data_IF_256983831443
#
_entry.id   IF_256983831443
#
_cell.length_a   1.000
_cell.length_b   1.000
_cell.length_c   1.000
_cell.angle_alpha   90.00
_cell.angle_beta   90.00
_cell.angle_gamma   90.00
#
_symmetry.space_group_name_H-M   'P 1'
#
loop_
_entity.id
_entity.type
_entity.pdbx_description
1 polymer ?
#
# COMPACT_ATOMS: atom_id res chain seq x y z
N UNK A 1 -3.60 12.70 -6.11
CA UNK A 1 -3.56 13.52 -7.28
C UNK A 1 -3.81 12.46 -8.19
N UNK A 2 -4.72 12.36 -9.59
CA UNK A 2 -4.44 11.26 -10.61
C UNK A 2 -3.10 11.49 -11.30
N UNK A 3 -2.16 10.10 -11.40
CA UNK A 3 -1.04 10.51 -12.38
C UNK A 3 -1.00 8.90 -13.10
N UNK A 4 -0.70 8.88 -14.06
CA UNK A 4 -0.14 7.92 -14.89
C UNK A 4 1.04 7.04 -14.49
N UNK A 5 1.17 5.22 -14.65
CA UNK A 5 2.13 4.77 -14.45
C UNK A 5 3.49 5.32 -14.29
N UNK A 6 3.92 5.99 -15.50
CA UNK A 6 4.98 6.32 -16.16
C UNK A 6 5.18 7.58 -15.25
N UNK A 7 4.08 8.52 -15.34
CA UNK A 7 4.58 9.82 -14.45
C UNK A 7 5.24 9.45 -12.70
N UNK A 8 4.14 8.44 -12.43
CA UNK A 8 4.98 8.01 -10.88
C UNK A 8 6.33 7.57 -11.19
N UNK A 9 6.70 6.59 -12.11
CA UNK A 9 8.31 5.92 -12.21
C UNK A 9 8.94 7.14 -12.62
N UNK A 10 8.65 8.13 -13.41
CA UNK A 10 9.38 9.21 -13.43
C UNK A 10 9.84 10.61 -12.21
N UNK A 11 8.92 10.51 -11.81
CA UNK A 11 8.46 11.11 -10.48
C UNK A 11 9.47 10.42 -9.44
N UNK A 12 9.49 8.92 -9.02
CA UNK A 12 9.89 8.25 -7.83
C UNK A 12 11.57 8.40 -8.47
N UNK A 13 11.89 7.60 -9.99
CA UNK A 13 13.64 7.98 -10.34
C UNK A 13 14.23 9.35 -10.48
N UNK A 14 13.53 10.36 -10.06
CA UNK A 14 13.98 11.66 -10.26
C UNK A 14 15.14 11.88 -8.70
N UNK A 15 15.13 13.31 -8.49
CA UNK A 15 16.04 13.83 -7.25
C UNK A 15 15.00 14.19 -6.01
N UNK A 16 14.29 14.43 -6.62
CA UNK A 16 12.83 15.46 -5.90
C UNK A 16 12.63 14.05 -4.76
N UNK A 17 12.87 14.57 -3.32
CA UNK A 17 12.52 13.79 -2.22
C UNK A 17 11.02 13.01 -2.32
N UNK A 18 10.07 13.22 -2.98
CA UNK A 18 8.87 12.84 -3.21
C UNK A 18 8.20 12.68 -4.38
N UNK A 19 7.66 11.47 -5.10
CA UNK A 19 7.07 10.44 -3.79
C UNK A 19 8.90 9.26 -3.65
N UNK A 20 8.48 8.75 -2.58
CA UNK A 20 9.58 7.66 -2.40
C UNK A 20 9.17 6.22 -1.94
N UNK A 21 10.00 5.18 -0.97
CA UNK A 21 9.90 3.93 -0.65
C UNK A 21 8.27 4.16 -0.14
N UNK A 22 8.27 4.49 0.78
CA UNK A 22 7.04 4.21 1.02
C UNK A 22 5.85 4.20 0.25
N UNK A 23 5.68 5.42 -0.42
CA UNK A 23 4.70 5.02 -1.86
C UNK A 23 4.97 4.23 -2.56
N UNK A 24 6.36 4.09 -2.81
CA UNK A 24 6.63 2.80 -3.99
C UNK A 24 5.79 1.58 -3.18
N UNK A 25 5.89 1.45 -1.74
CA UNK A 25 5.34 0.42 -1.30
C UNK A 25 3.89 -0.10 -1.25
N UNK A 26 3.37 1.34 -1.15
CA UNK A 26 1.76 1.29 -1.54
C UNK A 26 1.12 1.35 -2.16
N UNK A 27 1.95 1.56 -3.30
CA UNK A 27 1.10 0.95 -4.80
C UNK A 27 1.75 -0.11 -4.99
N UNK A 28 2.86 -0.86 -4.82
CA UNK A 28 2.69 -1.97 -5.13
C UNK A 28 1.94 -3.26 -4.36
N UNK A 29 1.47 -2.57 -3.07
CA UNK A 29 0.59 -3.60 -2.22
C UNK A 29 -1.43 -3.72 -3.02
N UNK A 30 -1.31 -2.42 -3.75
CA UNK A 30 -2.19 -1.86 -4.43
C UNK A 30 -2.05 -2.87 -5.53
N UNK A 31 -1.43 -3.14 -6.53
CA UNK A 31 -1.04 -4.40 -7.39
C UNK A 31 -0.88 -5.70 -6.80
N UNK A 32 -0.96 -6.23 -5.83
CA UNK A 32 -0.59 -7.27 -4.91
C UNK A 32 -2.09 -7.67 -4.71
N UNK A 33 -3.10 -6.56 -4.48
CA UNK A 33 -4.66 -6.98 -4.08
C UNK A 33 -5.22 -6.74 -5.42
N UNK A 34 -5.19 -5.74 -6.49
CA UNK A 34 -5.52 -6.05 -7.92
C UNK A 34 -5.40 -7.58 -8.18
N UNK A 35 -3.93 -8.11 -8.42
CA UNK A 35 -3.99 -9.79 -8.46
C UNK A 35 -4.58 -10.92 -8.03
N UNK A 36 -4.64 -10.19 -6.64
CA UNK A 36 -5.38 -11.29 -5.44
C UNK A 36 -7.12 -11.47 -5.83
N UNK A 37 -7.58 -9.67 -5.90
CA UNK A 37 -9.36 -9.94 -6.78
C UNK A 37 -9.08 -10.64 -8.19
N UNK A 38 -8.71 -10.31 -9.30
CA UNK A 38 -8.58 -11.25 -10.35
C UNK A 38 -8.76 -12.76 -10.33
N UNK A 39 -7.53 -12.84 -9.52
CA UNK A 39 -7.48 -15.08 -9.16
C UNK A 39 -8.81 -14.87 -8.29
N UNK A 40 -9.59 -14.17 -7.21
CA UNK A 40 -10.66 -14.39 -6.90
C UNK A 40 -12.15 -14.61 -7.35
N UNK A 41 -11.89 -13.63 -8.77
CA UNK A 41 -12.99 -13.42 -10.35
C UNK A 41 -12.73 -15.01 -10.88
N UNK A 42 -11.39 -15.16 -11.21
CA UNK A 42 -11.38 -16.74 -11.81
C UNK A 42 -11.56 -17.89 -11.49
N UNK A 43 -12.24 -17.89 -9.87
CA UNK A 43 -11.82 -18.62 -9.34
C UNK A 43 -13.81 -18.91 -9.28
N UNK A 44 -14.15 -18.18 -8.41
CA UNK A 44 -15.25 -17.90 -8.27
C UNK A 44 -16.37 -18.56 -9.68
N UNK A 45 -17.36 -19.14 -9.56
CA UNK A 45 -18.50 -19.58 -10.03
C UNK A 45 -18.39 -20.68 -11.28
N UNK A 46 -17.33 -20.95 -10.75
CA UNK A 46 -16.38 -22.25 -11.81
C UNK A 46 -16.20 -23.54 -11.12
N UNK A 47 -16.95 -24.22 -11.23
CA UNK A 47 -17.37 -25.45 -10.75
C UNK A 47 -16.65 -26.34 -10.22
N UNK A 48 -15.47 -26.67 -11.81
CA UNK A 48 -13.97 -27.12 -11.64
C UNK A 48 -13.07 -26.69 -10.17
N UNK A 49 -13.32 -25.31 -9.64
CA UNK A 49 -12.57 -24.80 -9.04
C UNK A 49 -13.56 -24.50 -7.26
N UNK A 50 -14.55 -25.40 -7.18
CA UNK A 50 -15.33 -24.84 -5.96
C UNK A 50 -15.11 -25.04 -5.10
N UNK A 51 -14.26 -25.80 -4.65
CA UNK A 51 -13.29 -26.46 -3.37
C UNK A 51 -12.33 -25.14 -3.06
N UNK A 52 -11.73 -24.00 -4.01
CA UNK A 52 -11.80 -22.73 -3.97
C UNK A 52 -12.53 -21.66 -3.61
N UNK A 53 -13.78 -21.86 -3.55
CA UNK A 53 -15.01 -20.64 -3.44
C UNK A 53 -14.62 -19.88 -2.20
N UNK A 54 -14.75 -20.61 -1.16
CA UNK A 54 -14.56 -19.99 0.45
C UNK A 54 -13.48 -19.12 0.51
N UNK A 55 -11.94 -19.62 -0.24
CA UNK A 55 -11.05 -18.90 -0.11
C UNK A 55 -10.81 -17.73 -0.86
N UNK A 56 -11.40 -17.81 -2.16
CA UNK A 56 -11.90 -16.33 -2.88
C UNK A 56 -12.91 -15.36 -2.37
N UNK A 57 -13.86 -16.17 -1.66
CA UNK A 57 -14.49 -14.94 -0.98
C UNK A 57 -13.90 -14.77 0.27
N UNK A 58 -13.16 -14.98 1.14
CA UNK A 58 -12.66 -13.81 2.29
C UNK A 58 -11.52 -13.37 1.38
N UNK A 59 -10.59 -13.90 0.51
CA UNK A 59 -9.78 -12.80 -0.27
C UNK A 59 -10.12 -11.62 -0.46
N UNK A 60 -11.56 -11.52 -1.75
CA UNK A 60 -11.92 -10.77 -2.54
C UNK A 60 -12.40 -9.77 -1.39
N UNK A 61 -12.81 -9.92 -0.26
CA UNK A 61 -13.21 -8.68 0.83
C UNK A 61 -12.27 -8.01 1.67
N UNK A 62 -10.93 -8.89 1.59
CA UNK A 62 -9.62 -8.54 2.05
C UNK A 62 -8.81 -7.82 1.00
N UNK A 63 -8.77 -8.17 -0.13
CA UNK A 63 -8.10 -7.13 -1.54
C UNK A 63 -9.23 -6.02 -2.01
N UNK A 64 -10.14 -6.25 -1.89
CA UNK A 64 -11.28 -4.88 -1.73
C UNK A 64 -10.45 -3.72 -0.98
N UNK A 65 -10.48 -4.03 0.28
CA UNK A 65 -10.23 -3.19 1.40
C UNK A 65 -8.73 -2.80 0.98
N UNK A 66 -7.97 -3.43 0.50
CA UNK A 66 -6.61 -2.81 0.17
C UNK A 66 -6.46 -2.49 -1.20
N UNK A 67 -7.14 -2.76 -1.79
CA UNK A 67 -7.29 -1.90 -3.22
C UNK A 67 -7.86 0.04 -2.78
N UNK A 68 -8.62 -0.26 -1.96
CA UNK A 68 -9.93 0.61 -1.81
C UNK A 68 -8.46 1.84 -0.72
N UNK A 69 -7.58 1.40 -0.08
CA UNK A 69 -6.86 2.02 0.56
C UNK A 69 -5.55 2.18 0.24
N UNK A 70 -4.54 1.69 -0.58
CA UNK A 70 -3.62 1.36 -1.13
C UNK A 70 -2.72 2.76 -1.93
N UNK A 71 -3.90 2.98 -2.58
CA UNK A 71 -3.86 4.48 -3.48
C UNK A 71 -3.94 6.03 -2.82
N UNK A 72 -4.42 6.24 -1.58
CA UNK A 72 -4.28 7.54 -0.69
C UNK A 72 -3.64 7.08 0.44
N UNK A 73 -2.90 5.84 0.87
CA UNK A 73 -1.81 5.61 1.42
C UNK A 73 -0.37 6.13 0.66
N UNK A 74 -0.35 5.73 -0.48
CA UNK A 74 0.89 6.03 -1.07
C UNK A 74 0.62 7.95 -1.08
N UNK A 75 -0.71 8.55 -1.39
CA UNK A 75 -0.79 10.04 -1.37
C UNK A 75 0.08 10.38 -0.13
N UNK A 76 -0.73 9.70 0.67
CA UNK A 76 -0.46 10.08 2.42
C UNK A 76 0.79 9.50 2.91
N UNK A 77 1.94 9.14 2.39
CA UNK A 77 3.08 8.64 2.55
C UNK A 77 3.73 10.43 2.16
N UNK A 78 3.68 10.71 0.70
CA UNK A 78 4.29 11.60 -0.05
C UNK A 78 3.89 13.02 0.88
N UNK A 79 2.48 13.22 1.31
CA UNK A 79 2.09 14.25 2.26
C UNK A 79 2.92 14.28 3.50
N UNK A 80 3.22 13.28 3.99
CA UNK A 80 3.70 13.06 5.66
C UNK A 80 5.18 13.36 5.56
N UNK A 81 5.62 13.25 4.37
CA UNK A 81 7.20 13.59 4.36
C UNK A 81 7.16 14.97 3.87
N UNK A 82 6.54 15.68 3.00
CA UNK A 82 6.65 17.17 3.18
C UNK A 82 6.11 17.71 4.30
N UNK A 83 5.23 17.26 5.47
CA UNK A 83 4.90 18.13 6.59
C UNK A 83 6.33 18.04 7.51
N UNK A 84 6.95 16.52 7.29
CA UNK A 84 8.23 16.50 7.92
C UNK A 84 8.93 17.23 7.78
N UNK A 85 9.62 17.59 6.26
CA UNK A 85 10.38 18.39 5.66
C UNK A 85 9.95 19.75 5.65
N UNK A 86 8.71 20.64 5.91
CA UNK A 86 8.31 21.72 6.00
C UNK A 86 8.68 22.32 7.20
N UNK A 87 8.00 21.10 8.37
CA UNK A 87 8.75 21.61 9.72
C UNK A 87 10.14 21.58 10.20
N UNK A 88 10.80 20.71 9.41
CA UNK A 88 12.42 20.90 9.93
C UNK A 88 12.90 22.40 9.02
N UNK A 89 12.55 23.14 8.26
CA UNK A 89 12.40 24.75 7.49
C UNK A 89 11.76 25.67 8.38
N UNK A 90 11.16 25.39 9.33
CA UNK A 90 10.60 26.20 10.52
C UNK A 90 11.79 27.33 11.23
N UNK A 91 11.69 28.75 11.27
CA UNK A 91 12.37 29.11 11.98
C UNK A 91 12.65 28.73 13.55
N UNK A 92 13.67 29.45 14.20
CA UNK A 92 14.06 28.83 15.28
C UNK A 92 15.16 29.31 16.07
N UNK A 93 14.76 30.52 16.07
CA UNK A 93 15.99 31.82 16.84
C UNK A 93 15.28 32.06 17.99
N UNK A 94 13.84 32.30 18.44
CA UNK A 94 13.16 32.44 19.65
C UNK A 94 12.51 30.96 20.17
N UNK A 95 12.49 31.42 21.27
CA UNK A 95 12.10 29.94 22.23
C UNK A 95 10.59 29.49 21.33
N UNK A 96 9.89 30.16 21.61
CA UNK A 96 8.81 30.18 20.88
C UNK A 96 8.74 29.18 19.69
N UNK A 97 9.47 30.16 19.06
CA UNK A 97 9.73 29.49 17.47
C UNK A 97 10.36 27.80 17.19
N UNK A 98 11.61 27.98 18.55
CA UNK A 98 11.70 26.54 19.01
C UNK A 98 10.70 25.29 19.23
N UNK A 99 9.70 26.46 20.45
CA UNK A 99 8.48 25.30 20.99
C UNK A 99 7.54 24.77 19.27
N UNK A 100 7.22 25.83 18.74
CA UNK A 100 6.39 25.36 17.94
C UNK A 100 7.03 24.40 16.68
N UNK A 101 8.34 24.32 15.91
CA UNK A 101 9.15 23.51 15.61
C UNK A 101 9.21 22.20 16.11
N UNK A 102 9.41 22.18 16.99
CA UNK A 102 9.41 20.78 17.93
C UNK A 102 8.66 20.17 17.79
N UNK A 103 7.35 20.77 18.11
CA UNK A 103 5.79 20.17 18.06
C UNK A 103 5.56 19.57 16.37
N UNK A 104 5.81 21.14 15.44
CA UNK A 104 5.37 20.42 13.95
C UNK A 104 6.31 18.71 13.72
N UNK A 105 7.41 19.08 14.10
CA UNK A 105 8.62 17.83 14.13
C UNK A 105 7.79 16.47 14.50
N UNK A 106 7.59 16.94 15.91
CA UNK A 106 7.23 15.46 16.20
C UNK A 106 6.05 14.92 15.38
N UNK A 107 4.79 15.95 15.55
CA UNK A 107 3.57 15.38 14.68
C UNK A 107 3.67 15.23 13.73
N UNK A 108 5.03 15.64 12.24
CA UNK A 108 5.08 15.22 11.17
C UNK A 108 6.05 13.97 10.35
N UNK A 109 6.66 13.53 11.76
CA UNK A 109 7.50 11.95 12.38
C UNK A 109 6.21 11.17 12.27
N UNK A 110 5.69 11.41 13.75
CA UNK A 110 4.70 10.19 14.26
C UNK A 110 3.48 10.33 12.22
N UNK A 111 3.19 10.87 11.83
CA UNK A 111 2.53 10.56 10.54
C UNK A 111 3.15 9.80 9.69
N UNK A 112 4.51 9.89 9.55
CA UNK A 112 5.64 9.74 8.62
C UNK A 112 5.41 8.11 9.25
N UNK A 113 5.71 8.08 10.04
CA UNK A 113 5.84 6.22 10.83
C UNK A 113 4.19 5.45 10.91
N UNK A 114 3.31 6.35 10.80
CA UNK A 114 1.74 5.54 10.80
C UNK A 114 1.41 5.18 9.20
N UNK A 115 1.71 5.84 8.37
CA UNK A 115 1.57 5.26 7.20
C UNK A 115 2.07 4.15 6.84
N UNK A 116 3.48 4.01 6.78
CA UNK A 116 4.08 2.61 6.73
C UNK A 116 3.63 1.87 7.08
N UNK A 117 3.45 1.96 8.40
CA UNK A 117 2.90 0.69 9.38
C UNK A 117 1.21 0.56 9.23
N UNK A 118 0.86 1.40 8.71
CA UNK A 118 -1.03 0.63 8.06
C UNK A 118 -0.49 -0.08 6.81
N UNK A 119 0.02 0.39 6.20
CA UNK A 119 0.91 -0.39 4.96
C UNK A 119 0.80 -1.99 4.98
N UNK A 120 2.18 -1.71 5.97
CA UNK A 120 2.26 -3.32 6.53
C UNK A 120 1.40 -3.75 6.86
N UNK A 121 0.64 -3.37 7.35
CA UNK A 121 -0.50 -4.23 7.96
C UNK A 121 -1.67 -4.85 7.19
N UNK A 122 -1.73 -4.01 6.29
CA UNK A 122 -2.82 -4.64 5.11
C UNK A 122 -1.78 -5.86 4.04
N UNK A 123 -0.68 -5.48 4.06
CA UNK A 123 0.09 -6.63 3.18
C UNK A 123 0.07 -7.53 4.42
N UNK A 124 0.41 -7.70 5.51
CA UNK A 124 0.05 -9.19 6.37
C UNK A 124 -0.97 -9.45 5.97
N UNK A 125 -2.01 -8.57 6.61
CA UNK A 125 -3.49 -9.17 6.31
C UNK A 125 -3.93 -9.79 4.72
N UNK A 126 -3.35 -9.16 3.59
CA UNK A 126 -3.49 -10.14 2.11
C UNK A 126 -2.69 -11.28 2.06
N UNK A 127 -1.49 -11.19 2.50
CA UNK A 127 -0.53 -12.36 2.75
C UNK A 127 -1.65 -13.67 3.12
N UNK A 128 -1.92 -13.29 4.64
CA UNK A 128 -2.62 -14.40 5.35
C UNK A 128 -4.24 -15.10 4.36
N UNK A 129 -4.79 -14.59 3.53
CA UNK A 129 -5.77 -14.78 2.22
C UNK A 129 -5.15 -15.73 1.43
N UNK A 130 -3.59 -15.55 1.13
CA UNK A 130 -3.38 -15.98 -0.36
C UNK A 130 -2.64 -17.66 -0.02
N UNK A 131 -2.58 -18.27 0.56
CA UNK A 131 -2.39 -19.40 1.26
C UNK A 131 -3.48 -19.94 0.69
N UNK A 132 -4.36 -19.82 1.19
CA UNK A 132 -6.09 -20.57 1.28
C UNK A 132 -6.28 -20.46 -0.99
N UNK A 133 -6.20 -19.03 -1.42
CA UNK A 133 -6.11 -18.87 -2.58
C UNK A 133 -5.19 -20.13 -3.93
N UNK A 134 -3.90 -19.57 -3.42
CA UNK A 134 -2.86 -20.55 -3.64
C UNK A 134 -3.58 -21.95 -3.75
N UNK A 135 -3.55 -22.67 -2.65
CA UNK A 135 -3.70 -24.19 -2.44
C UNK A 135 -5.08 -24.61 -3.49
N UNK A 136 -6.21 -23.84 -3.26
CA UNK A 136 -7.34 -23.95 -3.75
C UNK A 136 -8.21 -23.46 -4.54
N UNK A 137 -7.80 -22.29 -5.32
CA UNK A 137 -8.12 -21.40 -5.67
C UNK A 137 -7.85 -21.90 -7.54
N UNK A 138 -8.18 -21.34 -8.26
CA UNK A 138 -7.66 -21.38 -9.66
C UNK A 138 -6.36 -21.90 -10.40
N UNK A 139 -6.00 -23.05 -10.45
CA UNK A 139 -4.64 -23.40 -10.46
C UNK A 139 -3.61 -23.00 -11.51
N UNK A 140 -4.81 -22.84 -12.57
CA UNK A 140 -3.78 -21.81 -13.47
C UNK A 140 -3.74 -20.47 -13.61
N UNK A 141 -3.99 -19.61 -12.40
CA UNK A 141 -3.44 -18.35 -11.84
C UNK A 141 -2.74 -18.65 -10.55
N UNK A 142 -1.86 -19.89 -10.39
CA UNK A 142 -1.32 -20.01 -8.91
C UNK A 142 -0.25 -19.15 -9.04
N UNK A 143 0.27 -18.63 -10.37
CA UNK A 143 1.72 -17.65 -10.44
C UNK A 143 1.36 -16.43 -9.85
N UNK A 144 -0.17 -15.92 -10.87
CA UNK A 144 -0.09 -14.72 -10.11
C UNK A 144 -0.85 -14.51 -8.81
N UNK A 145 -0.73 -15.37 -7.80
CA UNK A 145 -0.91 -15.52 -6.28
C UNK A 145 0.49 -15.58 -5.89
N UNK A 146 1.13 -16.53 -6.91
CA UNK A 146 2.68 -16.06 -5.97
C UNK A 146 3.51 -14.56 -6.74
N UNK A 147 2.85 -14.04 -7.51
CA UNK A 147 3.36 -12.08 -7.50
C UNK A 147 2.64 -11.46 -6.55
N UNK A 148 1.49 -11.91 -6.48
CA UNK A 148 1.12 -10.99 -5.41
C UNK A 148 1.18 -11.06 -3.91
N UNK A 149 1.87 -12.17 -3.82
CA UNK A 149 2.52 -12.58 -2.22
C UNK A 149 3.78 -11.87 -2.43
N UNK A 150 4.64 -12.02 -3.28
CA UNK A 150 6.00 -10.64 -3.00
C UNK A 150 5.83 -9.39 -3.10
N UNK A 151 4.61 -9.16 -3.81
CA UNK A 151 4.46 -7.64 -3.43
C UNK A 151 3.50 -7.42 -2.30
N UNK A 152 2.88 -7.95 -1.15
CA UNK A 152 2.09 -7.85 -0.51
C UNK A 152 3.17 -7.88 0.80
#
# INVERSE_FOLDING_TARGET
MEMSLNDFQDALASDNPTPGGGTAAAVALGQAAALTTMVCNLTTGKEKWSAGWPAADVASQVSAEVLSRSGPLAQEDSDAFDLVVAAFRMPKETEEEKSTRRTAIRAGTLRAAEVPLETAQLGMKLLGVLEGLARNGNGNAASDVGVASLLA
#
